data_IF_041934320813
#
_entry.id   IF_041934320813
#
_cell.length_a   1.000
_cell.length_b   1.000
_cell.length_c   1.000
_cell.angle_alpha   90.00
_cell.angle_beta   90.00
_cell.angle_gamma   90.00
#
_symmetry.space_group_name_H-M   'P 1'
#
loop_
_entity.id
_entity.type
_entity.pdbx_description
1 polymer ?
#
# COMPACT_ATOMS: atom_id res chain seq x y z
N UNK A 1 4.86 14.50 -12.94
CA UNK A 1 5.74 14.93 -13.92
C UNK A 1 4.54 15.24 -15.00
N UNK A 2 3.97 14.61 -16.04
CA UNK A 2 3.38 14.99 -17.27
C UNK A 2 1.34 15.06 -16.39
N UNK A 3 1.37 16.05 -17.39
CA UNK A 3 -0.17 16.86 -17.07
C UNK A 3 -1.27 15.29 -17.43
N UNK A 4 -2.91 15.77 -16.93
CA UNK A 4 -3.76 14.63 -17.19
C UNK A 4 -3.52 13.14 -16.53
N UNK A 5 -2.78 12.96 -15.20
CA UNK A 5 -1.95 12.26 -14.81
C UNK A 5 -2.69 10.93 -14.68
N UNK A 6 -3.77 10.77 -14.55
CA UNK A 6 -5.19 9.83 -14.52
C UNK A 6 -6.09 9.63 -15.56
N UNK A 7 -5.86 10.45 -16.50
CA UNK A 7 -6.77 9.91 -17.58
C UNK A 7 -7.07 8.68 -18.35
N UNK A 8 -6.26 7.58 -18.31
CA UNK A 8 -5.93 7.04 -19.31
C UNK A 8 -5.53 6.71 -20.50
N UNK A 9 -4.45 7.64 -20.47
CA UNK A 9 -4.11 7.82 -21.95
C UNK A 9 -3.54 6.63 -22.66
N UNK A 10 -3.93 6.39 -23.92
CA UNK A 10 -2.87 5.41 -24.90
C UNK A 10 -1.35 5.35 -24.81
N UNK A 11 -1.21 4.36 -25.41
CA UNK A 11 0.23 4.64 -25.66
C UNK A 11 1.33 5.20 -26.48
N UNK A 12 0.27 5.79 -27.11
CA UNK A 12 1.16 6.06 -28.33
C UNK A 12 0.82 7.70 -27.91
N UNK A 13 -0.38 8.47 -26.74
CA UNK A 13 0.16 9.25 -26.41
C UNK A 13 0.93 9.60 -25.47
N UNK A 14 1.28 9.16 -24.80
CA UNK A 14 2.44 8.47 -23.52
C UNK A 14 3.63 9.07 -24.07
N UNK A 15 4.12 7.75 -25.47
CA UNK A 15 4.67 8.10 -26.11
C UNK A 15 5.35 9.64 -26.44
N UNK A 16 4.19 10.06 -27.36
CA UNK A 16 4.26 11.61 -27.56
C UNK A 16 4.73 12.82 -26.60
N UNK A 17 3.93 12.22 -25.16
CA UNK A 17 4.29 12.85 -24.35
C UNK A 17 5.81 12.71 -23.86
N UNK A 18 6.05 11.59 -23.12
CA UNK A 18 7.71 10.98 -23.00
C UNK A 18 8.57 11.84 -23.99
N UNK A 19 8.59 11.93 -25.31
CA UNK A 19 9.36 12.14 -26.43
C UNK A 19 9.14 14.24 -26.45
N UNK A 20 8.42 14.66 -25.92
CA UNK A 20 8.07 16.26 -25.59
C UNK A 20 9.20 16.62 -24.23
N UNK A 21 9.08 15.65 -23.40
CA UNK A 21 9.77 15.57 -22.24
C UNK A 21 10.79 15.70 -22.14
N UNK A 22 11.41 14.67 -22.89
CA UNK A 22 12.84 14.24 -23.28
C UNK A 22 13.67 15.32 -24.12
N UNK A 23 12.90 16.07 -25.04
CA UNK A 23 13.67 17.46 -25.10
C UNK A 23 13.39 18.82 -24.26
N UNK A 24 12.76 18.53 -23.17
CA UNK A 24 12.75 19.63 -22.07
C UNK A 24 11.78 20.60 -22.16
N UNK A 25 10.39 20.26 -22.84
CA UNK A 25 8.96 20.85 -23.02
C UNK A 25 8.71 21.12 -21.26
N UNK A 26 8.52 20.41 -20.41
CA UNK A 26 8.12 20.90 -19.32
C UNK A 26 9.36 20.84 -18.03
N UNK A 27 10.59 21.26 -18.89
CA UNK A 27 11.60 22.03 -17.64
C UNK A 27 11.19 23.20 -16.45
N UNK A 28 10.46 23.99 -16.92
CA UNK A 28 10.04 25.38 -16.75
C UNK A 28 9.69 25.09 -15.48
N UNK A 29 8.48 23.75 -15.37
CA UNK A 29 7.54 23.72 -14.64
C UNK A 29 8.42 23.22 -13.47
N UNK A 30 9.35 22.27 -13.41
CA UNK A 30 10.31 21.50 -12.59
C UNK A 30 11.55 22.68 -12.21
N UNK A 31 12.03 23.94 -12.56
CA UNK A 31 12.68 24.76 -12.56
C UNK A 31 11.67 26.07 -11.04
N UNK A 32 10.28 26.03 -11.64
CA UNK A 32 9.32 27.05 -10.83
C UNK A 32 9.63 25.87 -9.52
N UNK A 33 8.98 24.68 -9.49
CA UNK A 33 8.96 24.03 -8.16
C UNK A 33 10.21 24.20 -7.35
N UNK A 34 11.22 23.87 -7.85
CA UNK A 34 12.61 24.00 -7.24
C UNK A 34 12.98 25.56 -6.66
N UNK A 35 12.56 26.76 -7.41
CA UNK A 35 12.64 27.99 -6.75
C UNK A 35 11.93 27.69 -5.69
N UNK A 36 10.45 27.62 -5.86
CA UNK A 36 9.53 27.91 -4.80
C UNK A 36 9.54 26.95 -3.34
N UNK A 37 10.26 25.57 -3.13
CA UNK A 37 10.89 25.08 -2.46
C UNK A 37 12.12 25.59 -1.73
N UNK A 38 12.96 26.60 -2.68
CA UNK A 38 14.24 27.40 -1.75
C UNK A 38 13.23 28.27 -0.99
N UNK A 39 12.54 29.14 -1.90
CA UNK A 39 11.70 30.34 -1.50
C UNK A 39 11.09 30.07 -0.28
N UNK A 40 10.75 28.85 0.22
CA UNK A 40 9.84 28.12 1.30
C UNK A 40 10.59 27.74 2.36
N UNK A 41 11.73 28.19 2.22
CA UNK A 41 13.34 27.48 3.00
C UNK A 41 13.06 25.73 3.25
N UNK A 42 13.04 25.09 2.63
CA UNK A 42 13.10 23.29 2.60
C UNK A 42 13.40 23.01 1.22
N UNK A 43 15.04 23.68 1.18
CA UNK A 43 15.90 22.85 0.05
C UNK A 43 16.43 21.31 0.23
N UNK A 44 16.32 20.79 1.24
CA UNK A 44 16.39 19.43 1.77
C UNK A 44 15.38 18.49 1.64
N UNK A 45 14.46 19.07 0.79
CA UNK A 45 13.57 18.07 0.47
C UNK A 45 13.86 17.17 -0.37
N UNK A 46 12.93 15.77 0.35
CA UNK A 46 12.94 14.53 -1.09
C UNK A 46 11.87 14.28 -1.89
N UNK A 47 11.86 14.28 -3.01
CA UNK A 47 11.18 14.19 -3.86
C UNK A 47 11.12 12.65 -4.47
N UNK A 48 9.74 12.60 -4.52
CA UNK A 48 9.34 11.13 -5.43
C UNK A 48 8.97 11.61 -6.33
N UNK A 49 9.90 11.70 -7.73
CA UNK A 49 9.21 11.67 -8.90
C UNK A 49 8.92 10.63 -9.50
N UNK A 50 8.03 10.80 -10.09
CA UNK A 50 7.57 9.86 -11.16
C UNK A 50 7.03 8.27 -10.54
N UNK A 51 6.23 8.33 -9.39
CA UNK A 51 6.34 7.27 -8.37
C UNK A 51 5.59 6.24 -9.12
N UNK A 52 5.43 4.51 -9.04
CA UNK A 52 4.97 3.71 -9.80
C UNK A 52 4.76 3.92 -11.40
N UNK A 53 5.97 4.29 -11.87
CA UNK A 53 6.32 4.61 -13.27
C UNK A 53 6.22 3.22 -13.70
N UNK A 54 6.59 1.59 -13.56
CA UNK A 54 6.50 0.62 -13.75
C UNK A 54 5.11 0.05 -14.40
N UNK A 55 3.61 0.28 -13.46
CA UNK A 55 2.58 0.40 -13.68
C UNK A 55 2.02 1.20 -14.83
N UNK A 56 0.26 1.09 -14.82
CA UNK A 56 0.05 1.73 -16.42
C UNK A 56 -0.72 3.18 -15.83
N UNK A 57 -1.36 3.13 -14.36
CA UNK A 57 -2.24 4.04 -13.94
C UNK A 57 -1.90 5.51 -14.75
N UNK A 58 -0.81 5.51 -14.37
CA UNK A 58 0.26 7.56 -14.62
C UNK A 58 0.66 7.50 -15.86
N UNK A 59 0.29 8.76 -16.45
CA UNK A 59 0.59 9.54 -17.63
C UNK A 59 2.49 9.35 -17.95
N UNK A 60 3.05 9.27 -16.41
CA UNK A 60 4.66 9.62 -16.31
C UNK A 60 4.81 8.31 -16.05
N UNK A 61 3.83 7.08 -16.45
CA UNK A 61 4.86 5.91 -16.23
C UNK A 61 5.93 6.14 -17.53
N UNK A 62 7.01 4.98 -17.25
CA UNK A 62 8.25 4.35 -18.03
C UNK A 62 7.59 3.51 -19.26
N UNK A 63 6.93 2.59 -19.21
CA UNK A 63 6.01 2.27 -20.31
C UNK A 63 5.72 3.33 -21.60
N UNK A 64 5.19 3.34 -22.67
CA UNK A 64 6.46 2.53 -23.59
C UNK A 64 7.61 3.21 -24.52
N UNK A 65 8.12 3.84 -23.59
CA UNK A 65 9.40 4.72 -24.12
C UNK A 65 9.98 4.83 -22.83
N UNK A 66 11.06 3.79 -22.31
CA UNK A 66 12.18 3.39 -21.34
C UNK A 66 13.03 4.96 -21.51
N UNK A 67 13.78 4.84 -22.33
CA UNK A 67 14.73 5.78 -23.03
C UNK A 67 14.35 7.21 -22.68
N UNK A 68 13.71 7.71 -23.26
CA UNK A 68 12.46 8.79 -23.01
C UNK A 68 12.22 9.64 -21.87
N UNK A 69 11.39 7.91 -21.24
CA UNK A 69 11.60 8.16 -19.73
C UNK A 69 12.61 8.52 -18.68
N UNK A 70 13.86 8.01 -19.27
CA UNK A 70 15.31 7.63 -18.44
C UNK A 70 15.84 9.09 -18.59
N UNK A 71 15.37 9.65 -19.96
CA UNK A 71 16.53 11.34 -20.29
C UNK A 71 15.24 12.25 -19.77
N UNK A 72 14.50 11.88 -19.93
CA UNK A 72 12.93 13.11 -19.28
C UNK A 72 13.22 12.92 -17.41
N UNK A 73 13.36 11.98 -16.91
CA UNK A 73 13.94 11.78 -15.55
C UNK A 73 15.25 12.93 -15.30
N UNK A 74 16.31 12.36 -16.07
CA UNK A 74 17.29 13.35 -15.92
C UNK A 74 17.21 14.28 -15.95
N UNK A 75 16.48 15.25 -16.63
CA UNK A 75 16.39 16.49 -17.18
C UNK A 75 15.63 16.74 -16.16
N UNK A 76 14.84 16.61 -15.49
CA UNK A 76 14.51 17.48 -14.13
C UNK A 76 15.07 17.68 -12.92
N UNK A 77 15.85 16.22 -13.08
CA UNK A 77 17.28 16.33 -11.63
C UNK A 77 18.11 17.33 -12.31
N UNK A 78 18.52 17.24 -13.33
CA UNK A 78 19.73 18.79 -13.80
C UNK A 78 19.00 19.92 -13.79
N UNK A 79 18.00 20.04 -14.06
CA UNK A 79 17.06 21.70 -13.94
C UNK A 79 16.86 21.42 -12.57
N UNK A 80 16.15 21.18 -11.42
CA UNK A 80 16.04 21.57 -10.14
C UNK A 80 17.49 21.79 -9.14
N UNK A 81 18.10 20.70 -9.99
CA UNK A 81 19.46 21.33 -8.91
C UNK A 81 20.27 22.40 -9.50
N UNK A 82 19.60 22.89 -10.89
CA UNK A 82 20.35 24.25 -11.14
C UNK A 82 20.15 25.22 -10.63
N UNK A 83 18.76 25.29 -9.62
CA UNK A 83 18.39 26.11 -9.12
C UNK A 83 19.13 26.41 -7.67
N UNK A 84 19.58 27.89 -7.40
CA UNK A 84 20.16 28.07 -6.31
C UNK A 84 20.21 27.38 -5.34
N UNK A 85 20.93 27.48 -3.83
CA UNK A 85 20.38 27.47 -2.98
C UNK A 85 19.82 25.70 -1.99
N UNK A 86 19.76 25.05 -3.24
CA UNK A 86 18.85 23.49 -3.43
C UNK A 86 19.73 22.48 -2.72
N UNK A 87 19.44 21.53 -2.12
CA UNK A 87 20.04 20.58 -1.23
C UNK A 87 19.04 19.38 -1.68
N UNK A 88 18.37 19.12 -2.54
CA UNK A 88 17.11 18.08 -3.08
C UNK A 88 17.64 16.67 -3.08
N UNK A 89 17.08 15.87 -2.45
CA UNK A 89 17.23 13.93 -2.97
C UNK A 89 15.99 13.87 -3.93
N UNK A 90 16.58 13.23 -4.91
CA UNK A 90 15.70 12.40 -5.87
C UNK A 90 15.25 10.55 -5.84
N UNK A 91 14.17 10.48 -5.01
CA UNK A 91 13.67 9.18 -5.05
C UNK A 91 13.12 8.18 -5.79
N UNK A 92 13.99 7.42 -6.15
CA UNK A 92 13.10 6.58 -7.42
C UNK A 92 12.58 5.33 -7.01
N UNK A 93 11.32 5.47 -6.93
CA UNK A 93 10.37 4.52 -6.20
C UNK A 93 9.16 4.03 -7.39
N UNK A 94 9.31 2.49 -8.01
CA UNK A 94 8.51 1.78 -8.23
C UNK A 94 7.35 1.62 -7.29
N UNK A 95 6.31 0.86 -7.77
CA UNK A 95 5.27 -0.14 -6.86
C UNK A 95 5.99 -1.70 -7.26
N UNK A 96 5.64 -2.19 -5.91
CA UNK A 96 6.23 -3.91 -5.79
C UNK A 96 6.07 -4.50 -7.30
N UNK A 97 6.93 -5.11 -7.36
CA UNK A 97 6.95 -6.51 -8.26
C UNK A 97 6.72 -5.76 -9.94
N UNK A 98 6.80 -6.57 -10.74
CA UNK A 98 6.75 -6.54 -12.57
C UNK A 98 5.75 -5.05 -12.20
N UNK A 99 4.37 -5.41 -12.14
CA UNK A 99 3.58 -4.33 -12.32
C UNK A 99 3.65 -4.70 -14.09
N UNK A 100 3.48 -3.59 -14.88
CA UNK A 100 3.34 -3.67 -16.35
C UNK A 100 4.72 -3.65 -17.15
N UNK A 101 5.76 -2.95 -16.44
CA UNK A 101 7.39 -3.36 -16.81
C UNK A 101 8.75 -3.14 -15.93
N UNK A 102 9.41 -4.67 -15.74
CA UNK A 102 10.59 -4.22 -15.27
C UNK A 102 10.93 -2.60 -14.30
N UNK A 103 10.14 -3.07 -13.28
CA UNK A 103 11.50 -1.11 -13.42
C UNK A 103 12.42 -1.08 -13.06
N UNK A 104 13.13 -2.06 -13.10
CA UNK A 104 15.19 -1.80 -12.98
C UNK A 104 14.98 -1.44 -14.53
N UNK A 105 14.25 -1.71 -15.53
CA UNK A 105 14.70 -1.19 -17.25
C UNK A 105 14.74 0.58 -16.80
N UNK A 106 13.49 1.33 -16.37
CA UNK A 106 13.03 2.28 -16.03
C UNK A 106 14.35 3.12 -15.24
N UNK A 107 15.56 2.32 -14.64
CA UNK A 107 16.89 2.98 -13.44
C UNK A 107 17.22 4.15 -14.31
N UNK A 108 17.37 5.45 -14.21
CA UNK A 108 17.81 6.33 -14.79
C UNK A 108 19.21 6.38 -14.83
N UNK A 109 20.31 5.75 -13.59
CA UNK A 109 21.48 5.40 -13.54
C UNK A 109 21.83 6.33 -11.92
N UNK A 110 22.79 6.19 -11.57
CA UNK A 110 23.27 6.47 -9.85
C UNK A 110 23.50 8.07 -10.08
N UNK A 111 23.85 8.60 -11.08
CA UNK A 111 24.04 10.08 -10.75
C UNK A 111 23.12 10.95 -10.69
N UNK A 112 21.68 10.92 -10.93
CA UNK A 112 20.55 11.43 -10.66
C UNK A 112 19.05 10.70 -9.81
N UNK A 113 20.01 9.67 -8.97
CA UNK A 113 19.15 8.73 -8.37
C UNK A 113 19.77 8.92 -6.96
N UNK A 114 19.24 9.34 -5.85
CA UNK A 114 19.56 9.57 -4.18
C UNK A 114 19.18 8.58 -3.25
N UNK A 115 17.95 8.71 -3.36
CA UNK A 115 17.30 7.37 -3.04
C UNK A 115 16.47 6.30 -3.71
N UNK A 116 16.49 4.66 -3.22
CA UNK A 116 15.35 4.00 -4.24
C UNK A 116 14.54 3.18 -3.30
N UNK A 117 13.46 3.91 -3.51
CA UNK A 117 12.17 3.68 -2.93
C UNK A 117 11.47 2.27 -3.55
N UNK A 118 10.61 2.07 -2.67
CA UNK A 118 9.45 1.49 -3.35
C UNK A 118 8.17 1.34 -2.46
N UNK A 119 6.93 1.20 -3.64
CA UNK A 119 5.88 1.09 -3.22
C UNK A 119 5.04 -0.11 -2.57
N UNK A 120 4.50 -0.09 -1.66
CA UNK A 120 4.03 -1.86 -1.27
C UNK A 120 3.16 -1.86 -0.03
N UNK A 121 1.85 -2.64 -1.14
CA UNK A 121 0.74 -2.19 -0.78
C UNK A 121 0.36 -4.32 -0.34
N UNK A 122 -0.53 -4.92 0.55
CA UNK A 122 -0.81 -6.04 0.95
C UNK A 122 -2.09 -6.62 -0.26
N UNK A 123 -1.32 -6.45 -1.57
CA UNK A 123 -2.06 -6.96 -2.80
C UNK A 123 -0.72 -7.65 -4.30
N UNK A 124 -1.25 -8.25 -4.76
CA UNK A 124 -2.92 -9.10 -4.51
C UNK A 124 -3.33 -10.12 -3.69
N UNK A 125 -4.55 -9.94 -3.50
CA UNK A 125 -5.07 -11.14 -2.58
C UNK A 125 -4.73 -12.54 -2.82
N UNK A 126 -4.15 -13.12 -1.74
CA UNK A 126 -3.66 -14.75 -2.22
C UNK A 126 -2.17 -14.85 -1.53
N UNK A 127 -1.68 -13.60 -1.91
CA UNK A 127 0.08 -13.40 -2.06
C UNK A 127 0.65 -12.96 -0.63
N UNK A 128 1.24 -14.07 0.10
CA UNK A 128 1.70 -14.04 1.26
C UNK A 128 3.01 -13.10 1.55
N UNK A 129 3.32 -12.65 2.32
CA UNK A 129 4.62 -11.68 2.13
C UNK A 129 5.42 -12.14 2.06
N UNK A 130 5.73 -13.28 2.45
CA UNK A 130 7.26 -14.45 1.92
C UNK A 130 6.86 -14.24 0.39
N UNK A 131 6.12 -14.38 -0.02
CA UNK A 131 6.15 -14.37 -1.54
C UNK A 131 6.17 -13.02 -2.49
N UNK A 132 5.75 -11.80 -1.92
CA UNK A 132 6.14 -10.62 -2.01
C UNK A 132 7.52 -10.42 -1.69
N UNK A 133 8.17 -10.78 -0.66
CA UNK A 133 10.03 -10.51 -0.30
C UNK A 133 10.29 -11.33 -1.82
N UNK A 134 10.11 -12.28 -2.32
CA UNK A 134 11.17 -13.32 -3.15
C UNK A 134 10.62 -13.24 -4.19
N UNK A 135 9.33 -12.58 -4.74
CA UNK A 135 8.91 -12.20 -6.17
C UNK A 135 9.29 -11.60 -7.03
N UNK A 136 9.53 -11.83 -8.22
CA UNK A 136 10.49 -11.11 -9.32
C UNK A 136 10.16 -9.49 -9.13
N UNK A 137 11.42 -8.66 -8.93
CA UNK A 137 11.11 -7.17 -8.04
C UNK A 137 10.54 -7.00 -7.17
N UNK A 138 10.72 -7.78 -6.32
CA UNK A 138 9.87 -7.98 -4.94
C UNK A 138 10.61 -7.26 -3.97
N UNK A 139 10.08 -6.82 -2.61
CA UNK A 139 11.46 -6.47 -1.56
C UNK A 139 12.47 -7.01 -1.17
N UNK A 140 12.33 -8.25 -1.79
CA UNK A 140 14.34 -8.31 -1.53
C UNK A 140 15.29 -7.68 -2.86
N UNK A 141 14.73 -7.94 -4.05
CA UNK A 141 15.43 -7.26 -4.91
C UNK A 141 15.47 -6.27 -4.85
N UNK A 142 14.64 -5.27 -4.64
CA UNK A 142 14.90 -3.55 -4.00
C UNK A 142 16.07 -3.49 -3.51
N UNK A 143 15.56 -3.72 -2.03
CA UNK A 143 16.90 -3.72 -1.39
C UNK A 143 18.36 -4.31 -1.58
N UNK A 144 18.32 -5.49 -2.83
CA UNK A 144 19.67 -5.90 -3.18
C UNK A 144 19.60 -4.69 -4.17
N UNK A 145 19.26 -4.42 -5.08
CA UNK A 145 19.30 -3.77 -5.82
C UNK A 145 19.86 -1.97 -5.61
N UNK A 146 19.51 -1.70 -4.26
CA UNK A 146 19.77 -0.22 -3.53
C UNK A 146 20.97 -0.13 -3.32
N UNK A 147 21.42 -1.74 -2.37
CA UNK A 147 22.85 -2.18 -1.88
C UNK A 147 23.80 -2.30 -2.80
N UNK A 148 23.40 -2.63 -3.95
CA UNK A 148 24.64 -2.74 -5.23
C UNK A 148 25.08 -1.30 -5.94
N UNK A 149 24.19 -0.63 -5.74
CA UNK A 149 23.87 0.87 -6.28
C UNK A 149 24.87 2.20 -5.43
N UNK A 150 24.50 1.33 -3.89
CA UNK A 150 25.49 2.15 -3.10
C UNK A 150 24.23 3.09 -2.52
N UNK A 151 23.05 3.02 -2.80
CA UNK A 151 21.71 3.57 -2.10
C UNK A 151 21.69 3.30 -0.74
N UNK A 152 20.33 4.19 0.08
CA UNK A 152 19.60 4.20 1.14
C UNK A 152 18.05 3.84 0.20
N UNK A 153 17.90 2.97 0.89
CA UNK A 153 16.26 2.35 0.55
C UNK A 153 14.68 3.59 1.32
N UNK A 154 14.10 3.55 0.62
CA UNK A 154 12.40 3.81 1.20
C UNK A 154 11.26 3.13 1.34
N UNK A 155 10.43 3.12 1.59
CA UNK A 155 8.96 2.79 1.74
C UNK A 155 8.37 3.87 1.57
N UNK A 156 7.60 5.07 0.13
CA UNK A 156 7.12 6.35 0.67
C UNK A 156 5.95 5.77 0.35
N UNK A 157 5.04 5.13 -0.04
CA UNK A 157 3.75 4.11 0.32
C UNK A 157 3.85 2.84 0.88
N UNK A 158 3.52 2.49 1.42
CA UNK A 158 2.84 1.32 2.07
C UNK A 158 1.85 1.39 2.76
N UNK A 159 1.23 -0.05 3.04
CA UNK A 159 -0.35 -0.10 3.82
C UNK A 159 -1.03 -1.05 3.31
N UNK A 160 -2.29 -1.04 3.69
CA UNK A 160 -3.21 -2.21 3.54
C UNK A 160 -3.78 -1.59 2.28
N UNK A 161 -4.40 -2.68 1.82
CA UNK A 161 -5.40 -2.03 0.57
C UNK A 161 -6.42 -3.15 -0.11
N UNK A 162 -6.39 -4.34 -0.84
CA UNK A 162 -7.27 -5.02 -1.14
C UNK A 162 -7.76 -6.00 -0.10
N UNK A 163 -6.89 -6.42 0.64
CA UNK A 163 -7.33 -7.38 1.82
C UNK A 163 -7.47 -7.12 3.01
N UNK A 164 -8.03 -5.69 3.38
CA UNK A 164 -8.82 -5.27 4.74
C UNK A 164 -7.92 -5.27 5.73
N UNK A 165 -8.25 -5.78 6.63
CA UNK A 165 -7.59 -5.77 8.05
C UNK A 165 -6.72 -6.79 8.10
N UNK A 166 -5.35 -6.76 7.74
CA UNK A 166 -4.42 -7.79 7.88
C UNK A 166 -3.27 -7.03 8.64
N UNK A 167 -3.75 -7.95 9.52
CA UNK A 167 -2.52 -7.52 10.90
C UNK A 167 -1.25 -8.34 10.69
N UNK A 168 -1.48 -9.30 9.83
CA UNK A 168 0.18 -10.53 9.19
C UNK A 168 0.95 -9.32 8.72
N UNK A 169 0.10 -8.67 7.74
CA UNK A 169 1.18 -7.91 6.69
C UNK A 169 1.47 -6.44 7.36
N UNK A 170 1.00 -6.05 8.36
CA UNK A 170 1.48 -4.79 8.73
C UNK A 170 2.35 -5.35 9.81
N UNK A 171 2.32 -7.09 11.07
CA UNK A 171 3.73 -7.09 11.60
C UNK A 171 4.85 -7.03 10.78
N UNK A 172 4.55 -7.98 9.39
CA UNK A 172 5.44 -8.48 8.38
C UNK A 172 6.37 -7.25 7.79
N UNK A 173 5.66 -6.42 7.42
CA UNK A 173 6.00 -5.10 7.29
C UNK A 173 6.89 -4.12 8.16
N UNK A 174 6.60 -4.06 9.23
CA UNK A 174 7.32 -3.31 10.22
C UNK A 174 8.66 -4.07 10.81
N UNK A 175 8.46 -5.38 10.62
CA UNK A 175 9.63 -6.21 11.11
C UNK A 175 10.22 -5.93 9.97
N UNK A 176 9.98 -6.05 8.49
CA UNK A 176 11.24 -5.64 7.55
C UNK A 176 11.81 -4.40 7.65
N UNK A 177 10.72 -3.22 7.69
CA UNK A 177 11.06 -2.17 7.97
C UNK A 177 12.41 -1.51 9.20
N UNK A 178 11.98 -2.52 10.61
CA UNK A 178 13.48 -2.52 11.53
C UNK A 178 14.52 -3.08 11.09
N UNK A 179 14.70 -4.28 10.20
CA UNK A 179 15.63 -4.80 9.68
C UNK A 179 16.04 -3.78 8.88
N UNK A 180 15.86 -3.70 7.74
CA UNK A 180 16.36 -2.93 6.63
C UNK A 180 17.08 -1.69 7.09
N UNK A 181 15.77 -0.98 7.76
CA UNK A 181 15.80 0.45 8.23
C UNK A 181 16.04 1.25 7.29
N UNK A 182 15.37 1.89 6.76
CA UNK A 182 15.19 2.44 5.38
C UNK A 182 15.03 3.79 6.00
N UNK A 183 16.05 5.06 5.03
CA UNK A 183 15.79 6.47 5.49
C UNK A 183 14.67 6.96 5.77
N UNK A 184 13.58 6.59 5.27
CA UNK A 184 12.36 6.90 5.66
C UNK A 184 11.50 6.05 5.16
N UNK A 185 9.89 5.95 5.64
CA UNK A 185 8.85 5.42 5.49
C UNK A 185 7.58 5.94 5.62
N UNK A 186 7.00 6.05 4.82
CA UNK A 186 5.51 6.93 4.87
C UNK A 186 4.22 6.25 4.84
N UNK A 187 3.42 5.58 5.90
CA UNK A 187 2.01 4.61 6.34
C UNK A 187 0.86 5.25 5.14
N UNK A 188 0.20 4.89 4.56
CA UNK A 188 -0.43 5.21 3.69
C UNK A 188 -2.21 5.15 4.80
N UNK A 189 -2.87 6.58 5.05
CA UNK A 189 -3.84 6.66 6.38
C UNK A 189 -4.90 6.75 5.49
N UNK A 190 -5.81 6.26 5.00
CA UNK A 190 -7.18 6.57 4.69
C UNK A 190 -8.91 5.44 4.94
N UNK A 191 -9.45 5.40 4.96
CA UNK A 191 -10.85 4.48 4.78
C UNK A 191 -10.77 4.27 3.21
N UNK A 192 -10.77 2.72 3.03
CA UNK A 192 -11.24 1.74 3.88
C UNK A 192 -9.58 1.36 4.62
N UNK A 193 -8.11 1.78 3.88
CA UNK A 193 -7.05 1.23 4.04
C UNK A 193 -6.01 1.68 5.72
N UNK A 194 -6.36 2.96 5.71
CA UNK A 194 -5.88 2.99 6.83
C UNK A 194 -5.96 2.35 8.55
N UNK A 195 -4.63 2.55 9.14
CA UNK A 195 -4.67 2.09 10.46
C UNK A 195 -4.74 2.62 11.87
N UNK A 196 -4.11 4.24 11.16
CA UNK A 196 -4.20 5.18 12.68
C UNK A 196 -5.41 6.20 12.67
N UNK A 197 -6.41 6.98 11.13
CA UNK A 197 -7.75 7.45 11.10
C UNK A 197 -8.84 6.35 10.97
N UNK A 198 -8.27 5.55 10.23
CA UNK A 198 -9.51 4.17 10.34
C UNK A 198 -9.94 3.26 11.18
N UNK A 199 -11.08 3.24 11.24
CA UNK A 199 -11.65 2.46 12.67
C UNK A 199 -11.95 0.91 11.84
N UNK A 200 -11.91 0.94 10.85
CA UNK A 200 -12.35 -0.55 9.84
C UNK A 200 -11.18 -1.54 10.17
N UNK A 201 -10.00 -0.96 10.63
CA UNK A 201 -9.03 -2.25 10.59
C UNK A 201 -8.44 -2.12 12.11
N UNK A 202 -9.18 -3.13 12.88
CA UNK A 202 -8.97 -2.91 14.42
C UNK A 202 -7.76 -4.05 14.79
N UNK A 203 -7.46 -4.69 13.84
CA UNK A 203 -6.30 -5.44 14.30
C UNK A 203 -4.86 -4.92 13.90
N UNK A 204 -5.31 -4.54 12.70
CA UNK A 204 -4.06 -4.04 12.21
C UNK A 204 -3.27 -2.69 13.02
N UNK A 205 -4.56 -2.26 13.09
CA UNK A 205 -4.34 -0.50 14.29
C UNK A 205 -3.74 -1.03 15.38
N UNK A 206 -3.62 -2.21 16.29
CA UNK A 206 -3.54 -2.57 17.12
C UNK A 206 -1.95 -3.10 17.18
N UNK A 207 -1.32 -3.84 15.90
CA UNK A 207 -0.10 -4.09 15.96
C UNK A 207 0.83 -2.25 15.51
N UNK A 208 -0.21 -1.76 15.08
CA UNK A 208 1.35 -0.97 14.39
C UNK A 208 0.90 -0.04 15.70
N UNK A 209 0.05 0.69 16.64
CA UNK A 209 0.21 1.36 17.88
C UNK A 209 1.30 0.65 18.96
N UNK A 210 1.21 -1.20 18.97
CA UNK A 210 2.07 -1.52 19.74
C UNK A 210 3.62 -1.54 19.44
N UNK A 211 3.89 -1.54 17.81
CA UNK A 211 5.13 -1.65 17.43
C UNK A 211 5.64 0.39 17.90
N UNK A 212 4.49 0.88 17.35
CA UNK A 212 4.64 2.92 17.49
C UNK A 212 5.55 3.42 19.23
N UNK A 213 4.43 2.53 20.24
CA UNK A 213 4.25 2.83 21.43
C UNK A 213 5.78 2.13 22.05
N UNK A 214 6.79 1.25 21.53
CA UNK A 214 7.56 0.55 21.74
C UNK A 214 7.71 -0.41 22.64
N UNK A 215 5.84 -1.23 22.63
CA UNK A 215 5.38 -2.47 23.62
C UNK A 215 6.04 -3.35 22.19
N UNK A 216 6.95 -3.86 22.28
CA UNK A 216 7.24 -4.94 21.42
C UNK A 216 7.16 -6.39 21.62
N UNK A 217 6.42 -6.44 22.96
CA UNK A 217 5.44 -7.40 23.60
C UNK A 217 4.34 -8.02 22.56
N UNK A 218 4.39 -8.85 21.65
CA UNK A 218 3.14 -9.37 21.09
C UNK A 218 2.05 -9.35 22.11
N UNK A 219 0.63 -8.58 21.79
CA UNK A 219 -0.55 -8.99 22.26
C UNK A 219 -0.87 -9.86 22.09
N UNK A 220 -0.78 -10.87 23.41
CA UNK A 220 -1.33 -12.01 23.20
C UNK A 220 -2.49 -12.84 22.14
N UNK A 221 -2.35 -13.85 21.50
CA UNK A 221 -3.26 -14.44 20.50
C UNK A 221 -4.40 -14.35 21.42
N UNK A 222 -5.55 -13.57 20.88
CA UNK A 222 -6.83 -13.99 21.63
C UNK A 222 -7.09 -15.64 21.70
N UNK A 223 -7.28 -16.10 22.57
CA UNK A 223 -7.30 -17.79 22.51
C UNK A 223 -8.33 -18.56 21.79
N UNK A 224 -8.06 -18.76 21.16
CA UNK A 224 -9.59 -19.37 20.11
C UNK A 224 -10.50 -20.24 21.69
N UNK A 225 -11.62 -19.85 21.31
CA UNK A 225 -12.33 -19.96 22.47
C UNK A 225 -12.83 -21.29 22.54
N UNK A 226 -12.41 -22.19 24.00
CA UNK A 226 -12.10 -23.57 24.21
C UNK A 226 -14.30 -24.11 23.94
N UNK A 227 -14.34 -24.90 22.96
CA UNK A 227 -15.08 -25.19 22.57
C UNK A 227 -15.84 -25.62 24.22
N UNK A 228 -17.44 -24.77 24.64
CA UNK A 228 -17.56 -25.01 25.94
C UNK A 228 -18.23 -26.92 26.13
N UNK A 229 -17.59 -27.41 26.79
CA UNK A 229 -18.36 -29.00 26.97
C UNK A 229 -19.59 -29.22 26.54
N UNK A 230 -19.52 -29.98 25.50
CA UNK A 230 -21.23 -30.38 24.98
C UNK A 230 -22.24 -30.38 26.55
N UNK A 231 -22.86 -29.53 27.21
CA UNK A 231 -24.05 -29.72 27.61
C UNK A 231 -24.65 -30.92 27.57
N UNK A 232 -24.59 -31.99 28.32
CA UNK A 232 -25.26 -33.39 28.20
C UNK A 232 -27.41 -32.98 27.82
N UNK A 233 -27.53 -33.79 27.13
CA UNK A 233 -28.70 -33.58 26.74
C UNK A 233 -30.11 -33.63 28.16
N UNK A 234 -30.13 -32.43 28.87
CA UNK A 234 -31.23 -32.95 29.54
C UNK A 234 -32.50 -33.29 28.93
N UNK A 235 -33.17 -34.86 29.17
CA UNK A 235 -34.24 -35.39 28.64
C UNK A 235 -34.90 -34.72 29.00
N UNK A 236 -35.53 -33.95 28.34
CA UNK A 236 -37.12 -33.11 28.76
C UNK A 236 -38.29 -34.50 28.32
N UNK A 237 -38.86 -34.40 29.56
CA UNK A 237 -40.07 -35.22 29.76
C UNK A 237 -40.97 -34.49 28.83
N UNK A 238 -41.29 -35.35 27.69
CA UNK A 238 -42.14 -34.64 26.76
C UNK A 238 -43.65 -33.90 27.02
N UNK A 239 -44.37 -33.19 26.29
CA UNK A 239 -45.42 -32.58 26.90
C UNK A 239 -46.46 -33.17 27.22
N UNK A 240 -47.63 -33.19 28.19
CA UNK A 240 -48.45 -33.60 28.22
C UNK A 240 -49.80 -33.80 27.07
N UNK A 241 -50.28 -34.97 26.44
CA UNK A 241 -51.13 -34.81 25.66
C UNK A 241 -52.11 -34.17 25.40
N UNK A 242 -52.40 -32.93 24.36
CA UNK A 242 -53.18 -32.48 24.05
C UNK A 242 -53.01 -30.94 23.27
N UNK A 243 -52.01 -30.83 23.01
CA UNK A 243 -50.96 -29.87 22.32
C UNK A 243 -51.03 -30.25 20.67
N UNK A 244 -51.97 -29.46 19.73
CA UNK A 244 -51.02 -29.22 18.41
C UNK A 244 -51.01 -27.54 18.10
N UNK A 245 -49.66 -27.70 17.59
CA UNK A 245 -49.27 -26.42 17.25
C UNK A 245 -50.14 -26.56 15.58
N UNK A 246 -50.41 -25.29 15.55
CA UNK A 246 -50.77 -24.97 14.08
C UNK A 246 -49.13 -24.20 13.69
N UNK A 247 -49.39 -25.16 12.08
CA UNK A 247 -48.01 -24.79 10.92
C UNK A 247 -47.76 -23.37 10.62
N UNK A 248 -47.56 -22.41 10.94
CA UNK A 248 -47.04 -21.10 10.62
C UNK A 248 -45.43 -21.40 10.21
N UNK A 249 -45.63 -20.73 8.94
CA UNK A 249 -44.05 -21.26 8.06
C UNK A 249 -42.98 -20.67 8.58
N UNK A 250 -41.86 -20.74 8.26
CA UNK A 250 -40.50 -20.59 8.73
C UNK A 250 -40.19 -19.21 8.72
N UNK A 251 -40.41 -18.30 8.94
CA UNK A 251 -40.25 -16.74 8.89
C UNK A 251 -40.68 -16.25 10.49
N UNK A 252 -41.63 -16.82 11.25
CA UNK A 252 -42.29 -16.12 12.37
C UNK A 252 -41.26 -16.68 13.42
N UNK A 253 -40.82 -18.11 13.54
CA UNK A 253 -39.90 -18.80 14.86
C UNK A 253 -38.66 -18.49 14.48
N UNK A 254 -37.81 -17.81 13.83
CA UNK A 254 -36.62 -16.47 13.38
C UNK A 254 -36.64 -15.04 14.58
N UNK A 255 -38.05 -14.64 14.25
CA UNK A 255 -37.64 -13.49 15.53
C UNK A 255 -38.34 -13.48 16.49
N UNK A 256 -39.41 -14.03 17.05
CA UNK A 256 -39.68 -14.18 18.51
C UNK A 256 -39.08 -15.42 19.66
N UNK A 257 -38.07 -15.97 19.24
CA UNK A 257 -37.56 -17.14 20.36
C UNK A 257 -38.42 -17.81 21.53
N UNK A 258 -39.84 -17.52 21.02
CA UNK A 258 -40.65 -19.16 22.28
C UNK A 258 -41.36 -19.09 21.54
N UNK A 259 -42.46 -20.47 21.34
CA UNK A 259 -43.80 -21.08 20.85
C UNK A 259 -44.41 -20.52 21.63
N UNK A 260 -45.74 -19.72 21.15
CA UNK A 260 -46.95 -18.92 21.57
C UNK A 260 -47.98 -20.90 21.43
N UNK A 261 -48.28 -20.75 22.69
CA UNK A 261 -50.41 -21.31 23.10
C UNK A 261 -51.00 -20.84 23.26
N UNK A 262 -51.94 -21.13 22.40
CA UNK A 262 -53.39 -20.29 22.96
C UNK A 262 -54.89 -21.23 23.57
N UNK A 263 -54.61 -21.58 24.19
CA UNK A 263 -55.80 -22.01 25.09
C UNK A 263 -57.55 -21.97 24.14
N UNK A 264 -58.53 -22.87 23.62
CA UNK A 264 -59.13 -22.39 23.19
C UNK A 264 -60.33 -23.70 24.18
N UNK A 265 -60.89 -22.47 24.59
CA UNK A 265 -62.34 -23.43 25.58
C UNK A 265 -63.32 -24.16 24.10
#
# INVERSE_FOLDING_TARGET
MQERNEENLSDDQVRWLLRQAAVGAFDHHFRALAERLVELKVPDTVIVLGWEMNGTTYTHRCGPDPEAWKTYWNRIVATMRSVPGQDFRFDFTPSRGRDAVPWTECYPGDATVDIIGMDSYDQPSGVSFDEQVTEPYGLQQHVDFAKAHGKAISYPEWGLFRNGDNAEYMRRMLAWIDEHKPLYNTLTDYCPHGVWQCSANPRSSRIYRAVLYGRTEQPAQVPTPTPAPAREPVLTTGPPDGCRSPVLGDWTEYWLGERFCIPFD
#
